data_IF_326825096923
#
_entry.id   IF_326825096923
#
_cell.length_a   1.000
_cell.length_b   1.000
_cell.length_c   1.000
_cell.angle_alpha   90.00
_cell.angle_beta   90.00
_cell.angle_gamma   90.00
#
_symmetry.space_group_name_H-M   'P 1'
#
loop_
_entity.id
_entity.type
_entity.pdbx_description
1 polymer ?
#
# COMPACT_ATOMS: atom_id res chain seq x y z
N UNK A 1 -16.53 1.23 14.08
CA UNK A 1 -15.42 0.31 14.35
C UNK A 1 -14.11 1.33 14.77
N UNK A 2 -13.93 2.03 13.83
CA UNK A 2 -12.96 2.73 13.84
C UNK A 2 -12.76 3.94 14.72
N UNK A 3 -13.49 4.24 15.85
CA UNK A 3 -13.41 5.04 16.89
C UNK A 3 -12.39 3.87 17.79
N UNK A 4 -12.96 2.75 18.16
CA UNK A 4 -12.42 1.70 18.67
C UNK A 4 -10.90 1.84 18.44
N UNK A 5 -10.46 1.21 17.21
CA UNK A 5 -9.16 1.26 16.79
C UNK A 5 -8.24 2.49 17.16
N UNK A 6 -9.06 3.54 16.91
CA UNK A 6 -8.14 5.04 17.24
C UNK A 6 -7.46 5.17 18.95
N UNK A 7 -8.46 4.55 19.70
CA UNK A 7 -8.38 4.75 20.84
C UNK A 7 -7.56 3.57 21.35
N UNK A 8 -7.64 2.37 21.20
CA UNK A 8 -6.43 1.68 21.16
C UNK A 8 -5.31 1.76 20.29
N UNK A 9 -5.50 2.61 19.21
CA UNK A 9 -3.71 3.00 18.94
C UNK A 9 -3.46 3.90 19.86
N UNK A 10 -4.03 5.14 20.61
CA UNK A 10 -4.02 6.14 20.96
C UNK A 10 -3.24 5.54 22.78
N UNK A 11 -4.15 4.20 23.20
CA UNK A 11 -3.11 3.58 24.42
C UNK A 11 -2.21 3.47 23.97
N UNK A 12 -2.01 2.64 23.16
CA UNK A 12 -0.56 2.26 22.91
C UNK A 12 0.29 3.13 23.11
N UNK A 13 0.04 4.06 22.42
CA UNK A 13 1.26 5.37 22.46
C UNK A 13 1.24 5.88 24.18
N UNK A 14 0.45 5.77 24.51
CA UNK A 14 0.24 6.64 26.02
C UNK A 14 1.16 5.56 27.24
N UNK A 15 0.54 4.37 26.78
CA UNK A 15 1.25 3.09 28.09
C UNK A 15 2.73 3.11 27.55
N UNK A 16 3.36 3.16 26.11
CA UNK A 16 4.95 3.11 26.09
C UNK A 16 5.73 4.65 25.77
N UNK A 17 5.28 6.04 25.56
CA UNK A 17 5.60 7.00 25.31
C UNK A 17 6.06 7.60 26.98
N UNK A 18 4.56 7.85 27.78
CA UNK A 18 4.81 8.41 28.93
C UNK A 18 5.50 7.86 29.97
N UNK A 19 5.34 6.70 30.15
CA UNK A 19 6.35 5.96 31.57
C UNK A 19 7.21 6.49 32.40
N UNK A 20 7.60 7.32 31.74
CA UNK A 20 8.80 8.05 32.24
C UNK A 20 8.69 9.91 33.30
N UNK A 21 7.15 9.96 32.91
CA UNK A 21 6.33 10.97 33.43
C UNK A 21 5.31 10.71 34.31
N UNK A 22 4.57 9.81 34.27
CA UNK A 22 3.95 9.34 35.09
C UNK A 22 4.55 8.23 35.95
N UNK A 23 5.49 7.55 36.17
CA UNK A 23 6.01 6.30 36.65
C UNK A 23 5.52 5.66 35.73
N UNK A 24 6.43 4.10 36.01
CA UNK A 24 6.56 2.87 35.12
C UNK A 24 4.33 1.92 35.82
N UNK A 25 4.61 2.10 37.37
CA UNK A 25 3.57 1.59 37.73
C UNK A 25 2.05 2.01 37.24
N UNK A 26 1.85 3.13 36.90
CA UNK A 26 0.93 4.42 36.77
C UNK A 26 0.15 4.08 34.97
N UNK A 27 1.29 3.70 34.16
CA UNK A 27 1.09 3.91 32.40
C UNK A 27 1.52 2.48 32.26
N UNK A 28 2.27 1.60 32.45
CA UNK A 28 1.84 -0.12 32.54
C UNK A 28 0.77 -0.20 32.91
N UNK A 29 -0.29 -0.51 32.01
CA UNK A 29 -1.16 -1.31 32.79
C UNK A 29 -0.88 -3.43 32.25
N UNK A 30 -0.34 -3.69 33.47
CA UNK A 30 0.70 -5.05 33.74
C UNK A 30 -0.76 -5.88 33.18
N UNK A 31 -1.90 -5.86 32.84
CA UNK A 31 -2.92 -6.75 32.28
C UNK A 31 -2.89 -6.48 30.46
N UNK A 32 -1.94 -5.69 30.33
CA UNK A 32 -2.09 -5.51 28.50
C UNK A 32 -1.20 -5.87 27.82
N UNK A 33 -0.68 -7.01 26.83
CA UNK A 33 0.44 -6.87 26.31
C UNK A 33 0.04 -6.56 24.88
N UNK A 34 0.95 -5.11 24.18
CA UNK A 34 0.74 -5.00 22.68
C UNK A 34 1.61 -5.98 21.92
N UNK A 35 0.15 -6.07 20.83
CA UNK A 35 1.19 -6.76 19.39
C UNK A 35 0.64 -6.66 18.61
N UNK A 36 1.13 -4.80 18.46
CA UNK A 36 1.42 -4.36 17.11
C UNK A 36 3.06 -4.83 16.30
N UNK A 37 1.89 -5.13 15.06
CA UNK A 37 3.27 -5.79 14.23
C UNK A 37 3.27 -4.32 12.91
N UNK A 38 4.78 -4.42 12.49
CA UNK A 38 5.39 -3.35 12.15
C UNK A 38 4.49 -2.71 10.44
N UNK A 39 4.35 -1.80 9.90
CA UNK A 39 3.27 -1.75 8.54
C UNK A 39 4.56 -2.27 7.77
N UNK A 40 3.83 -2.84 6.72
CA UNK A 40 4.11 -3.15 5.44
C UNK A 40 4.81 -1.88 4.83
N UNK A 41 5.88 -1.86 4.14
CA UNK A 41 6.70 -1.04 3.28
C UNK A 41 5.75 -0.81 2.33
N UNK A 42 5.26 0.55 1.86
CA UNK A 42 5.04 1.15 0.96
C UNK A 42 5.69 1.03 0.05
N UNK A 43 5.17 0.67 -1.69
CA UNK A 43 5.81 0.41 -2.46
C UNK A 43 6.63 1.68 -2.79
N UNK A 44 7.96 1.86 -3.34
CA UNK A 44 8.85 3.08 -3.60
C UNK A 44 8.55 3.31 -4.75
N UNK A 45 8.24 2.34 -5.70
CA UNK A 45 7.35 3.14 -7.35
C UNK A 45 6.35 1.71 -7.21
N UNK A 46 5.33 2.74 -7.71
CA UNK A 46 4.53 1.84 -7.99
C UNK A 46 4.28 1.53 -9.23
N UNK A 47 4.14 -0.53 -8.93
CA UNK A 47 4.46 -1.07 -9.75
C UNK A 47 2.78 -1.33 -10.83
N UNK A 48 2.94 -0.77 -11.52
CA UNK A 48 1.47 -0.73 -12.66
C UNK A 48 1.69 -2.44 -12.77
N UNK A 49 0.30 -2.55 -12.54
CA UNK A 49 -0.10 -3.77 -13.30
C UNK A 49 -0.15 -3.89 -14.79
N UNK A 50 0.42 -4.63 -15.34
CA UNK A 50 0.47 -4.85 -16.60
C UNK A 50 -1.20 -5.01 -17.43
N UNK A 51 -2.01 -5.44 -16.90
CA UNK A 51 -3.41 -5.25 -17.31
C UNK A 51 -3.62 -3.44 -17.63
N UNK A 52 -3.37 -2.64 -16.88
CA UNK A 52 -3.27 -1.45 -16.65
C UNK A 52 -2.79 -0.66 -18.36
N UNK A 53 -1.43 -1.34 -18.82
CA UNK A 53 -1.02 -1.31 -19.75
C UNK A 53 -0.99 -1.55 -21.13
N UNK A 54 -2.04 -2.91 -20.91
CA UNK A 54 -2.54 -3.55 -22.38
C UNK A 54 -3.36 -2.65 -23.57
N UNK A 55 -3.38 -0.96 -23.12
CA UNK A 55 -4.34 -0.27 -24.09
C UNK A 55 -3.42 -0.18 -25.00
N UNK A 56 -3.89 -0.79 -26.20
CA UNK A 56 -3.69 0.05 -27.93
C UNK A 56 -2.19 0.23 -28.52
N UNK A 57 -0.98 -0.82 -28.69
CA UNK A 57 -0.58 -0.92 -29.70
C UNK A 57 -1.25 -0.75 -30.96
N UNK A 58 -1.99 0.31 -31.60
CA UNK A 58 -2.72 -0.05 -32.96
C UNK A 58 -1.52 0.01 -33.77
N UNK A 59 -1.23 -1.54 -34.28
CA UNK A 59 0.22 -1.90 -35.27
C UNK A 59 -0.99 -0.82 -36.06
N UNK A 60 -0.16 0.15 -37.19
CA UNK A 60 -0.98 0.58 -38.67
C UNK A 60 -0.96 -0.30 -39.47
N UNK A 61 -2.06 -0.34 -40.58
CA UNK A 61 -2.50 -1.17 -41.37
C UNK A 61 -1.46 -1.83 -41.82
N UNK A 62 -1.58 -2.97 -41.92
CA UNK A 62 -0.32 -3.54 -42.78
C UNK A 62 -0.11 -3.73 -43.98
N UNK A 63 0.59 -3.01 -44.78
CA UNK A 63 1.17 -2.42 -46.39
C UNK A 63 0.32 -3.91 -46.78
N UNK A 64 -0.61 -4.03 -47.43
CA UNK A 64 -0.84 -5.32 -48.43
C UNK A 64 0.56 -5.33 -49.74
N UNK A 65 1.09 -6.35 -49.67
CA UNK A 65 1.86 -6.58 -51.09
C UNK A 65 1.05 -6.47 -52.32
N UNK A 66 0.64 -5.81 -52.96
CA UNK A 66 -0.14 -5.64 -54.08
C UNK A 66 1.20 -6.22 -55.28
N UNK A 67 0.71 -7.04 -56.10
CA UNK A 67 1.77 -7.26 -57.06
C UNK A 67 1.60 -6.56 -58.19
N UNK A 68 2.85 -6.08 -58.88
CA UNK A 68 3.02 -5.12 -59.96
C UNK A 68 1.82 -4.97 -60.89
N UNK A 69 1.45 -6.16 -61.34
CA UNK A 69 0.91 -6.74 -62.32
C UNK A 69 -0.77 -6.11 -62.32
N UNK A 70 -1.21 -6.71 -60.69
CA UNK A 70 -2.14 -5.82 -60.19
C UNK A 70 -2.66 -4.55 -59.91
N UNK A 71 -1.43 -3.45 -60.26
CA UNK A 71 -1.26 -2.19 -59.76
C UNK A 71 -1.70 -0.91 -61.47
N UNK A 72 -1.92 -1.89 -62.40
CA UNK A 72 -2.40 -0.90 -63.59
C UNK A 72 -3.60 -1.61 -64.11
#
# INVERSE_FOLDING_TARGET
>A
MNAVVLTVKASYVASTKYQKVYGTAAVNSPVVSWKMKAPEKKPLVKREKPEEFQTRVRRGSQKKHISPVQAL
#
